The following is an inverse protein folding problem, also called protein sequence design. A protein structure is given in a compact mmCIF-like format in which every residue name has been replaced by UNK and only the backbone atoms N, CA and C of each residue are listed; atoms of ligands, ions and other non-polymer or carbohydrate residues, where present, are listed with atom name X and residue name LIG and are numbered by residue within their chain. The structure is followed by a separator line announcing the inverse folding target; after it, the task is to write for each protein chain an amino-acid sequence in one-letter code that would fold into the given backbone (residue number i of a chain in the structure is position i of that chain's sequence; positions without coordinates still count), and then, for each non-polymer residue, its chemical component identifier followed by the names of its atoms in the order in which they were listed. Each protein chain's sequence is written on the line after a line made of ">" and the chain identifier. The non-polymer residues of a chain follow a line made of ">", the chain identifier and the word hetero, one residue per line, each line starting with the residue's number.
data_IF_935271178071
#
_entry.id   IF_935271178071
#
_cell.length_a   1.000
_cell.length_b   1.000
_cell.length_c   1.000
_cell.angle_alpha   90.00
_cell.angle_beta   90.00
_cell.angle_gamma   90.00
#
_symmetry.space_group_name_H-M   'P 1'
#
loop_
_entity.id
_entity.type
_entity.pdbx_description
1 polymer ?
#
# COMPACT_ATOMS: atom_id res chain seq x y z
N UNK A 1 3.69 3.77 -30.15
CA UNK A 1 3.11 5.09 -30.50
C UNK A 1 3.96 5.94 -30.45
N UNK A 2 3.49 7.37 -31.09
CA UNK A 2 4.06 8.59 -31.33
C UNK A 2 4.05 9.12 -29.80
N UNK A 3 4.83 9.71 -29.23
CA UNK A 3 4.36 10.49 -27.83
C UNK A 3 3.42 11.96 -28.23
N UNK A 4 2.49 12.22 -26.96
CA UNK A 4 1.94 13.53 -27.10
C UNK A 4 1.92 14.14 -26.11
N UNK A 5 2.84 15.34 -26.22
CA UNK A 5 2.82 15.92 -25.00
C UNK A 5 1.98 17.57 -25.28
N UNK A 6 0.82 17.76 -24.33
CA UNK A 6 0.37 19.63 -24.66
C UNK A 6 0.87 20.74 -25.09
N UNK A 7 1.38 21.73 -25.51
CA UNK A 7 1.70 22.72 -25.74
C UNK A 7 1.69 23.66 -24.63
N UNK A 8 0.88 23.41 -23.41
CA UNK A 8 1.06 24.14 -22.63
C UNK A 8 1.46 23.59 -21.08
N UNK A 9 2.12 21.51 -21.16
CA UNK A 9 2.64 21.57 -20.21
C UNK A 9 4.37 21.92 -20.71
N UNK A 10 5.00 21.79 -19.06
CA UNK A 10 6.55 22.20 -19.25
C UNK A 10 7.14 20.48 -18.64
N UNK A 11 8.14 20.06 -19.59
CA UNK A 11 8.74 18.81 -19.62
C UNK A 11 10.20 19.11 -19.79
N UNK A 12 10.96 18.73 -18.85
CA UNK A 12 12.52 19.12 -18.80
C UNK A 12 13.13 18.39 -20.27
N UNK A 13 13.97 18.67 -20.61
CA UNK A 13 14.74 18.15 -21.78
C UNK A 13 15.49 16.52 -20.82
N UNK A 14 15.85 16.69 -19.57
CA UNK A 14 16.55 15.68 -19.40
C UNK A 14 15.38 14.24 -18.86
N UNK A 15 14.19 14.73 -18.59
CA UNK A 15 13.12 13.53 -18.67
C UNK A 15 12.72 12.77 -19.78
N UNK A 16 12.84 11.02 -18.98
CA UNK A 16 13.07 10.19 -19.97
C UNK A 16 11.42 9.73 -20.19
N UNK A 17 11.01 9.84 -21.52
CA UNK A 17 9.73 9.56 -21.64
C UNK A 17 9.61 8.37 -22.41
N UNK A 18 9.06 7.40 -22.14
CA UNK A 18 8.13 5.75 -23.26
C UNK A 18 8.11 6.09 -24.39
N UNK A 19 7.66 5.72 -25.16
CA UNK A 19 6.63 5.57 -26.51
C UNK A 19 5.27 5.52 -25.99
N UNK A 20 4.28 6.23 -26.68
CA UNK A 20 2.94 6.38 -26.45
C UNK A 20 2.67 7.22 -25.43
N UNK A 21 3.56 8.08 -24.44
CA UNK A 21 3.39 8.99 -23.26
C UNK A 21 2.56 9.75 -23.64
N UNK A 22 1.46 10.41 -23.18
CA UNK A 22 0.49 11.47 -23.24
C UNK A 22 0.87 12.52 -21.73
N UNK A 23 1.18 13.65 -22.23
CA UNK A 23 1.46 14.51 -21.02
C UNK A 23 0.02 15.96 -21.29
N UNK A 24 -0.85 15.78 -20.47
CA UNK A 24 -1.71 16.71 -19.99
C UNK A 24 -1.72 18.55 -20.35
N UNK A 25 -2.37 19.08 -20.42
CA UNK A 25 -2.11 20.75 -20.20
C UNK A 25 -1.53 21.12 -18.43
N UNK A 26 -0.60 22.13 -18.79
CA UNK A 26 -0.45 22.67 -17.59
C UNK A 26 0.23 22.20 -16.58
N UNK A 27 0.94 20.37 -16.85
CA UNK A 27 1.45 19.76 -16.09
C UNK A 27 3.05 19.65 -16.69
N UNK A 28 3.52 19.93 -15.43
CA UNK A 28 5.36 19.93 -15.22
C UNK A 28 5.90 18.62 -15.07
N UNK A 29 6.53 18.15 -15.38
CA UNK A 29 7.69 17.11 -15.32
C UNK A 29 9.38 17.28 -15.24
N UNK A 30 9.49 17.16 -14.48
CA UNK A 30 11.20 17.96 -13.63
C UNK A 30 11.86 16.98 -14.43
N UNK A 31 13.49 16.99 -13.55
CA UNK A 31 14.74 16.59 -14.55
C UNK A 31 14.33 15.12 -13.88
N UNK A 32 15.26 13.99 -14.90
CA UNK A 32 15.96 12.82 -14.00
C UNK A 32 14.39 12.49 -13.88
N UNK A 33 13.46 12.59 -14.35
CA UNK A 33 12.65 11.97 -14.45
C UNK A 33 11.75 10.73 -15.57
N UNK A 34 11.58 9.65 -15.08
CA UNK A 34 11.87 8.04 -15.47
C UNK A 34 10.30 8.21 -16.41
N UNK A 35 9.72 7.99 -17.36
CA UNK A 35 8.14 7.15 -17.39
C UNK A 35 7.66 6.55 -18.43
N UNK A 36 7.34 5.91 -18.23
CA UNK A 36 7.29 4.32 -19.34
C UNK A 36 6.31 4.53 -20.17
N UNK A 37 6.03 3.16 -21.26
CA UNK A 37 5.45 3.49 -21.98
C UNK A 37 3.67 3.52 -22.06
N UNK A 38 3.54 4.28 -23.06
CA UNK A 38 1.78 4.60 -22.87
C UNK A 38 1.22 4.71 -21.71
N UNK A 39 1.95 5.36 -20.92
CA UNK A 39 1.41 6.42 -19.48
C UNK A 39 0.99 7.66 -19.91
N UNK A 40 -0.49 7.73 -19.17
CA UNK A 40 -0.83 8.81 -19.05
C UNK A 40 -0.87 9.84 -17.96
N UNK A 41 -0.46 11.02 -18.49
CA UNK A 41 -0.29 12.14 -17.16
C UNK A 41 -1.73 13.05 -17.62
N UNK A 42 -2.52 13.47 -16.53
CA UNK A 42 -3.89 14.08 -16.40
C UNK A 42 -2.93 15.89 -16.39
N UNK A 43 -4.13 16.26 -16.55
CA UNK A 43 -3.75 18.37 -16.57
C UNK A 43 -3.65 18.25 -15.00
N UNK A 44 -2.64 19.28 -14.89
CA UNK A 44 -1.84 20.35 -13.72
C UNK A 44 -1.21 19.18 -12.55
N UNK A 45 -0.66 17.93 -13.32
CA UNK A 45 0.07 17.36 -12.45
C UNK A 45 1.21 17.43 -12.41
N UNK A 46 1.99 17.64 -11.51
CA UNK A 46 3.47 17.85 -10.87
C UNK A 46 4.30 16.41 -10.73
N UNK A 47 5.34 16.23 -11.49
CA UNK A 47 6.07 15.11 -11.45
C UNK A 47 7.45 15.39 -10.92
N UNK A 48 8.18 15.15 -9.88
CA UNK A 48 9.27 15.97 -9.48
C UNK A 48 10.41 15.35 -9.94
N UNK A 49 12.29 15.74 -9.36
CA UNK A 49 13.02 14.95 -9.64
C UNK A 49 12.72 13.76 -8.76
N UNK A 50 13.56 12.44 -9.59
CA UNK A 50 13.86 11.23 -9.25
C UNK A 50 12.74 10.29 -8.74
N UNK A 51 11.51 10.92 -9.95
CA UNK A 51 10.51 10.01 -10.24
C UNK A 51 10.40 9.30 -10.98
N UNK A 52 10.28 7.49 -10.85
CA UNK A 52 10.29 6.75 -11.94
C UNK A 52 8.85 6.16 -11.60
N UNK A 53 8.15 6.18 -13.18
CA UNK A 53 6.51 5.89 -13.27
C UNK A 53 6.82 4.69 -14.50
N UNK A 54 6.29 3.16 -14.39
CA UNK A 54 6.09 2.51 -15.09
C UNK A 54 5.79 2.57 -16.09
N UNK A 55 4.91 1.37 -17.04
CA UNK A 55 4.32 1.26 -18.17
C UNK A 55 2.60 1.47 -17.85
N UNK A 56 1.81 1.56 -18.95
CA UNK A 56 0.55 1.68 -18.77
C UNK A 56 -0.31 2.60 -17.53
N UNK A 57 0.55 3.71 -17.09
CA UNK A 57 0.15 4.18 -15.43
C UNK A 57 -1.04 5.42 -16.35
N UNK A 58 -1.91 5.46 -15.35
CA UNK A 58 -2.44 6.55 -15.41
C UNK A 58 -2.27 7.55 -14.42
N UNK A 59 -2.27 8.37 -14.35
CA UNK A 59 -2.15 9.97 -13.26
C UNK A 59 -2.68 10.85 -13.74
N UNK A 60 -4.05 11.16 -12.31
CA UNK A 60 -5.03 11.84 -12.81
C UNK A 60 -4.73 13.35 -12.27
N UNK A 61 -5.91 14.66 -12.48
CA UNK A 61 -5.24 15.97 -12.20
C UNK A 61 -5.04 16.67 -10.78
N UNK A 62 -4.24 17.48 -10.96
CA UNK A 62 -3.98 18.08 -9.81
C UNK A 62 -2.98 17.12 -8.53
N UNK A 63 -1.97 15.33 -8.82
CA UNK A 63 -1.08 14.98 -8.55
C UNK A 63 -0.16 15.57 -8.25
N UNK A 64 0.77 15.07 -7.42
CA UNK A 64 2.24 15.84 -7.02
C UNK A 64 2.94 14.66 -6.69
N UNK A 65 3.62 14.24 -7.47
CA UNK A 65 4.56 12.58 -6.87
C UNK A 65 5.81 13.54 -7.01
N UNK A 66 6.50 12.80 -5.84
CA UNK A 66 7.97 13.24 -5.71
C UNK A 66 8.46 14.40 -4.66
N UNK A 67 7.38 15.04 -4.06
CA UNK A 67 7.35 15.96 -3.06
C UNK A 67 8.52 15.92 -2.13
N UNK A 68 9.43 16.60 -1.54
CA UNK A 68 10.28 16.35 -0.83
C UNK A 68 9.46 15.62 0.92
N UNK A 69 9.89 15.02 1.42
CA UNK A 69 9.59 14.47 2.87
C UNK A 69 9.13 15.29 3.81
N UNK A 70 7.79 15.30 4.49
CA UNK A 70 7.35 16.04 5.76
C UNK A 70 8.02 15.53 6.61
N UNK A 71 9.21 15.81 6.55
CA UNK A 71 9.89 15.24 8.07
C UNK A 71 11.22 16.29 8.33
N UNK A 72 11.66 16.64 9.51
CA UNK A 72 12.12 17.74 9.36
C UNK A 72 13.92 17.13 9.63
N UNK A 73 14.05 15.80 9.54
CA UNK A 73 15.15 15.34 9.38
C UNK A 73 15.82 15.17 8.09
N UNK A 74 14.56 15.49 6.86
CA UNK A 74 15.08 15.85 5.95
C UNK A 74 16.04 16.69 5.57
N UNK A 75 17.03 16.50 4.69
CA UNK A 75 18.49 17.75 4.37
C UNK A 75 18.91 17.94 2.86
N UNK A 76 17.98 17.40 2.45
CA UNK A 76 18.37 17.33 0.67
C UNK A 76 18.62 15.74 -0.15
N UNK A 77 18.51 15.21 0.80
CA UNK A 77 18.82 13.48 -0.04
C UNK A 77 18.76 13.29 -1.11
N UNK A 78 19.12 12.60 -2.30
CA UNK A 78 18.79 12.35 -3.05
C UNK A 78 18.19 11.17 -3.23
N UNK A 79 16.93 10.87 -3.14
CA UNK A 79 16.25 9.71 -2.73
C UNK A 79 14.78 9.92 -4.07
N UNK A 80 14.09 8.61 -3.56
CA UNK A 80 13.28 8.37 -4.91
C UNK A 80 11.88 7.83 -4.86
N UNK A 81 11.12 8.32 -5.88
CA UNK A 81 9.43 7.66 -5.88
C UNK A 81 9.46 6.45 -6.80
N UNK A 82 9.20 5.80 -6.83
CA UNK A 82 9.21 4.81 -7.67
C UNK A 82 7.63 4.06 -7.98
N UNK A 83 7.14 4.00 -8.93
CA UNK A 83 5.48 3.34 -9.49
C UNK A 83 5.45 3.03 -10.15
N UNK A 84 4.71 1.25 -10.19
CA UNK A 84 5.16 0.01 -10.99
C UNK A 84 3.94 0.17 -12.15
N UNK A 85 3.90 -0.71 -13.10
CA UNK A 85 3.25 -0.67 -14.06
C UNK A 85 1.82 -0.79 -14.04
N UNK A 86 0.76 -0.19 -14.90
CA UNK A 86 -1.13 -0.41 -14.70
C UNK A 86 -1.19 0.31 -13.42
N UNK A 87 -0.20 0.95 -12.77
CA UNK A 87 -0.82 1.82 -11.43
C UNK A 87 -1.98 3.09 -12.06
N UNK A 88 -3.03 3.09 -10.96
CA UNK A 88 -3.77 3.69 -11.34
C UNK A 88 -3.86 5.19 -10.40
N UNK A 89 -3.12 6.53 -10.11
CA UNK A 89 -3.04 7.48 -9.57
C UNK A 89 -4.60 8.20 -9.53
N UNK A 90 -5.46 8.33 -8.82
CA UNK A 90 -6.78 9.50 -9.40
C UNK A 90 -6.20 10.73 -8.58
N UNK A 91 -6.83 11.54 -8.69
CA UNK A 91 -6.96 13.12 -8.49
C UNK A 91 -6.57 13.59 -7.03
N UNK A 92 -5.81 14.76 -7.44
CA UNK A 92 -5.07 15.22 -5.74
C UNK A 92 -4.41 14.48 -4.88
N UNK A 93 -3.62 13.17 -5.29
CA UNK A 93 -2.64 12.24 -4.44
C UNK A 93 -1.54 13.20 -4.79
N UNK A 94 -0.87 12.75 -3.45
CA UNK A 94 0.27 13.51 -2.68
C UNK A 94 1.44 12.19 -2.76
N UNK A 95 2.39 12.16 -3.13
CA UNK A 95 3.69 10.80 -2.60
C UNK A 95 4.70 11.84 -2.34
N UNK A 96 5.37 11.60 -1.19
CA UNK A 96 6.46 11.90 -1.05
C UNK A 96 7.87 10.91 -1.40
N UNK A 97 8.77 11.30 -1.48
CA UNK A 97 9.86 10.91 -1.75
C UNK A 97 10.45 10.78 -0.44
N UNK A 98 11.60 9.47 -0.55
CA UNK A 98 12.06 9.10 0.97
C UNK A 98 13.39 10.11 2.02
N UNK A 99 13.62 9.42 2.64
CA UNK A 99 14.28 10.84 4.04
C UNK A 99 16.00 10.46 3.64
N UNK A 100 16.01 8.83 3.19
CA UNK A 100 17.95 8.57 3.30
C UNK A 100 17.82 8.18 2.18
N UNK A 101 19.77 9.00 1.65
CA UNK A 101 20.39 8.46 0.70
C UNK A 101 19.96 7.12 -0.21
N UNK A 102 19.79 7.16 -1.12
CA UNK A 102 19.22 6.07 -2.17
C UNK A 102 18.08 5.20 -1.82
N UNK A 103 17.10 5.75 -0.74
CA UNK A 103 16.35 5.07 -0.66
C UNK A 103 14.90 5.59 -1.61
N UNK A 104 13.47 4.57 -1.48
CA UNK A 104 12.86 5.13 -2.28
C UNK A 104 11.65 4.87 -1.21
N UNK A 105 10.18 5.38 -1.65
CA UNK A 105 9.06 5.61 -1.60
C UNK A 105 8.86 4.61 -3.02
N UNK A 106 7.87 3.50 -2.56
CA UNK A 106 7.48 2.29 -3.67
C UNK A 106 6.24 2.30 -3.80
N UNK A 107 5.61 1.97 -4.70
CA UNK A 107 3.89 1.46 -4.89
C UNK A 107 4.36 0.79 -5.89
N UNK A 108 3.33 -1.01 -5.61
CA UNK A 108 3.34 -1.69 -6.98
C UNK A 108 2.86 -1.53 -7.82
N UNK A 109 3.24 -2.95 -8.73
CA UNK A 109 2.33 -2.91 -10.08
C UNK A 109 0.28 -2.96 -9.73
N UNK A 110 -0.35 -2.63 -10.75
CA UNK A 110 -1.35 -2.28 -10.40
C UNK A 110 -2.40 -2.16 -9.59
N UNK A 111 -1.47 -1.27 -8.42
CA UNK A 111 -1.44 -0.02 -7.64
C UNK A 111 -3.34 0.75 -8.13
N UNK A 112 -4.26 1.01 -6.84
CA UNK A 112 -5.37 1.60 -7.27
C UNK A 112 -5.04 3.15 -6.17
N UNK A 113 -4.64 3.91 -5.85
CA UNK A 113 -5.15 4.96 -5.07
C UNK A 113 -5.53 6.11 -5.41
N UNK A 114 -7.09 6.18 -4.74
CA UNK A 114 -8.18 6.97 -5.09
C UNK A 114 -7.79 8.55 -4.68
N UNK A 115 -8.68 9.59 -4.94
CA UNK A 115 -9.08 10.99 -4.98
C UNK A 115 -8.34 11.16 -3.16
N UNK A 116 -7.61 12.42 -3.35
CA UNK A 116 -6.84 12.45 -2.30
C UNK A 116 -5.99 11.89 -1.31
N UNK A 117 -5.47 10.90 -1.70
CA UNK A 117 -5.16 9.79 -1.29
C UNK A 117 -3.24 10.11 -0.63
N UNK A 118 -2.69 10.42 0.48
CA UNK A 118 -1.49 10.48 1.00
C UNK A 118 -0.54 9.66 1.02
N UNK A 119 0.68 9.70 0.04
CA UNK A 119 1.68 9.06 0.68
C UNK A 119 3.23 9.44 1.28
N UNK A 120 3.41 8.93 2.63
CA UNK A 120 4.15 9.75 3.02
C UNK A 120 5.65 9.10 2.74
N UNK A 121 6.89 9.81 3.30
CA UNK A 121 8.06 8.85 2.57
C UNK A 121 8.53 7.31 3.25
N UNK A 122 9.39 7.22 1.92
CA UNK A 122 9.88 5.26 2.60
C UNK A 122 8.72 4.52 2.98
N UNK A 123 7.03 5.18 2.43
CA UNK A 123 6.43 4.11 2.31
C UNK A 123 6.59 2.89 1.09
N UNK A 124 6.07 1.54 1.60
CA UNK A 124 6.17 0.66 0.48
C UNK A 124 4.70 0.18 0.52
N UNK A 125 4.33 0.21 -1.00
CA UNK A 125 3.07 -0.59 -1.33
C UNK A 125 2.77 -1.69 -2.27
N UNK A 126 2.55 -2.75 -1.58
CA UNK A 126 3.01 -4.05 -2.49
C UNK A 126 1.79 -4.23 -3.79
N UNK A 127 1.52 -4.74 -4.91
CA UNK A 127 0.84 -5.11 -5.63
C UNK A 127 -0.38 -5.44 -6.20
N UNK A 128 -1.12 -4.93 -6.74
CA UNK A 128 -2.73 -5.14 -6.77
C UNK A 128 -3.43 -3.99 -5.47
N UNK A 129 -2.96 -3.36 -4.81
CA UNK A 129 -3.38 -2.56 -3.66
C UNK A 129 -4.70 -1.76 -3.69
N UNK A 130 -5.61 -1.25 -2.92
CA UNK A 130 -6.41 -0.63 -3.47
C UNK A 130 -6.72 0.39 -2.48
N UNK A 131 -6.53 1.74 -2.31
CA UNK A 131 -6.20 2.66 -1.34
C UNK A 131 -7.44 3.67 -1.31
N UNK A 132 -8.42 4.01 -0.60
CA UNK A 132 -9.68 4.47 -0.92
C UNK A 132 -9.56 5.96 -0.33
N UNK A 133 -9.98 6.74 -0.99
CA UNK A 133 -10.42 8.23 -0.90
C UNK A 133 -9.54 9.02 0.52
N UNK A 134 -9.13 9.86 0.41
CA UNK A 134 -8.71 10.64 1.63
C UNK A 134 -7.76 9.89 2.83
N UNK A 135 -7.36 8.49 2.15
CA UNK A 135 -6.61 8.10 3.28
C UNK A 135 -5.14 8.24 3.07
N UNK A 136 -4.46 8.44 4.58
CA UNK A 136 -3.45 9.03 4.90
C UNK A 136 -2.13 7.57 5.15
N UNK A 137 -0.98 7.72 4.61
CA UNK A 137 -0.46 6.45 5.59
C UNK A 137 1.66 7.42 5.87
N UNK A 138 1.59 7.84 7.00
CA UNK A 138 3.12 8.34 7.54
C UNK A 138 4.37 7.74 6.84
N UNK A 139 5.27 7.93 7.35
CA UNK A 139 6.31 7.38 6.95
C UNK A 139 6.81 5.89 7.11
N UNK A 140 7.46 5.31 6.33
CA UNK A 140 8.04 3.87 6.76
C UNK A 140 6.72 3.14 6.64
N UNK A 141 5.44 3.01 6.97
CA UNK A 141 4.49 2.27 6.61
C UNK A 141 4.94 0.93 5.24
N UNK A 142 4.37 0.28 5.19
CA UNK A 142 4.30 -1.22 4.38
C UNK A 142 2.84 -1.94 4.61
N UNK A 143 2.24 -1.60 3.28
CA UNK A 143 1.13 -2.75 2.63
C UNK A 143 1.42 -3.68 2.07
N UNK A 144 1.17 -5.14 2.02
CA UNK A 144 1.46 -5.97 1.32
C UNK A 144 0.44 -6.60 0.20
N UNK A 145 0.67 -7.00 -0.42
CA UNK A 145 -0.23 -7.49 -1.95
C UNK A 145 -1.71 -7.40 -1.59
N UNK A 146 -2.28 -6.94 -2.71
CA UNK A 146 -3.92 -7.50 -2.51
C UNK A 146 -4.82 -6.55 -1.28
N UNK A 147 -4.03 -6.09 -0.15
CA UNK A 147 -4.41 -4.98 1.09
C UNK A 147 -5.30 -3.98 -0.17
N UNK A 148 -6.75 -3.60 0.92
CA UNK A 148 -7.65 -2.65 0.39
C UNK A 148 -7.61 -1.99 1.69
N UNK A 149 -7.78 -0.89 1.44
CA UNK A 149 -7.76 -0.01 2.29
C UNK A 149 -8.73 0.87 2.70
N UNK A 150 -9.82 1.26 3.34
CA UNK A 150 -11.33 1.47 3.24
C UNK A 150 -11.07 3.57 2.90
N UNK A 151 -11.93 4.45 2.89
CA UNK A 151 -11.69 5.63 3.24
C UNK A 151 -10.98 6.10 4.21
N UNK A 152 -10.45 7.73 4.07
CA UNK A 152 -10.34 8.21 5.41
C UNK A 152 -9.55 7.50 6.49
N UNK A 153 -8.70 6.24 5.96
CA UNK A 153 -8.11 5.69 6.56
C UNK A 153 -6.51 5.95 7.18
N UNK A 154 -6.19 6.04 8.59
CA UNK A 154 -5.14 6.36 8.74
C UNK A 154 -3.98 5.42 9.38
N UNK A 155 -3.16 5.63 8.43
CA UNK A 155 -1.96 4.44 8.97
C UNK A 155 -1.20 5.55 9.79
N UNK A 156 -0.55 5.27 10.95
CA UNK A 156 0.73 5.46 12.18
C UNK A 156 1.78 5.22 11.03
N UNK A 157 2.89 5.77 11.55
CA UNK A 157 4.53 5.70 10.97
C UNK A 157 4.97 4.59 11.33
N UNK A 158 5.68 3.65 10.72
CA UNK A 158 5.71 2.22 10.63
C UNK A 158 5.45 1.06 11.38
N UNK A 159 3.85 1.69 10.58
CA UNK A 159 3.24 0.20 10.96
C UNK A 159 2.81 -0.45 9.32
N UNK A 160 2.84 -1.90 9.38
CA UNK A 160 3.01 -3.00 8.53
C UNK A 160 1.03 -3.20 8.44
N UNK A 161 0.88 -3.47 7.75
CA UNK A 161 -0.69 -4.17 7.02
C UNK A 161 -0.10 -4.74 6.09
N UNK A 162 -0.58 -6.36 6.46
CA UNK A 162 -0.45 -7.80 5.83
C UNK A 162 -0.96 -7.59 4.52
N UNK A 163 -0.42 -8.91 3.68
CA UNK A 163 -1.24 -9.42 2.48
C UNK A 163 -2.48 -9.50 2.58
N UNK A 164 -3.34 -9.31 1.46
CA UNK A 164 -4.83 -9.71 1.66
C UNK A 164 -5.90 -9.56 3.02
N UNK A 165 -5.15 -8.02 3.13
CA UNK A 165 -5.71 -7.16 4.33
C UNK A 165 -7.34 -6.33 4.04
N UNK A 166 -8.20 -5.89 5.09
CA UNK A 166 -9.05 -5.36 4.39
C UNK A 166 -8.93 -4.68 5.73
N UNK A 167 -9.38 -3.31 5.54
CA UNK A 167 -8.94 -2.39 6.47
C UNK A 167 -10.51 -1.36 6.22
N UNK A 168 -10.91 -1.24 7.60
CA UNK A 168 -12.79 -0.55 7.24
C UNK A 168 -12.52 1.14 7.57
N UNK A 169 -13.56 1.89 6.57
CA UNK A 169 -13.40 2.78 6.59
C UNK A 169 -13.21 3.45 7.47
N UNK A 170 -12.23 4.88 7.54
CA UNK A 170 -12.69 6.05 8.99
C UNK A 170 -11.41 5.45 10.35
N UNK A 171 -10.57 3.92 10.03
CA UNK A 171 -10.14 3.60 11.25
C UNK A 171 -8.27 4.23 10.76
N UNK A 172 -8.20 4.32 12.57
CA UNK A 172 -7.20 4.19 13.20
C UNK A 172 -5.80 3.51 13.16
N UNK A 173 -4.93 3.24 12.38
CA UNK A 173 -4.39 1.81 12.51
C UNK A 173 -3.03 1.96 12.89
N UNK A 174 -2.75 1.37 13.96
CA UNK A 174 -1.59 2.22 15.07
C UNK A 174 -0.78 0.95 15.58
N UNK A 175 -1.23 -0.06 15.13
CA UNK A 175 0.00 -1.39 15.04
C UNK A 175 -0.78 -2.48 14.14
N UNK A 176 0.38 -3.37 13.49
CA UNK A 176 0.70 -3.78 12.64
C UNK A 176 -0.59 -4.82 12.26
N UNK A 177 -1.03 -4.81 11.45
CA UNK A 177 -2.33 -5.90 10.66
C UNK A 177 -1.62 -7.12 10.25
N UNK A 178 -2.10 -8.14 10.77
CA UNK A 178 -1.38 -9.66 10.51
C UNK A 178 -1.88 -9.33 8.75
N UNK A 179 -1.65 -10.62 8.16
CA UNK A 179 -2.23 -11.37 6.54
C UNK A 179 -3.38 -11.47 6.62
N UNK A 180 -3.52 -11.53 5.75
CA UNK A 180 -5.49 -12.36 5.86
C UNK A 180 -6.60 -11.63 6.59
N UNK A 181 -6.49 -10.66 7.10
CA UNK A 181 -7.56 -10.14 7.92
C UNK A 181 -7.96 -9.15 7.94
N UNK A 182 -9.43 -8.92 8.34
CA UNK A 182 -10.18 -7.94 8.29
C UNK A 182 -10.02 -6.87 9.68
N UNK A 183 -9.47 -5.49 9.60
CA UNK A 183 -9.51 -4.64 10.52
C UNK A 183 -10.38 -3.54 10.82
N UNK A 184 -10.83 -3.08 12.12
CA UNK A 184 -11.91 -1.49 11.80
C UNK A 184 -11.90 -0.91 13.36
N UNK A 185 -12.27 0.21 13.01
CA UNK A 185 -11.62 1.06 14.44
C UNK A 185 -10.61 2.01 14.84
N UNK A 186 -10.91 2.78 15.72
CA UNK A 186 -9.89 3.67 16.31
C UNK A 186 -9.69 3.85 18.18
N UNK A 187 -8.51 2.76 18.21
CA UNK A 187 -7.07 2.32 17.24
C UNK A 187 -8.15 1.21 16.84
N UNK A 188 -7.51 0.66 15.89
CA UNK A 188 -7.70 -0.53 14.55
C UNK A 188 -7.82 -1.80 15.41
N UNK A 189 -8.49 -2.53 14.94
CA UNK A 189 -8.58 -3.96 15.63
C UNK A 189 -9.30 -5.03 14.61
N UNK A 190 -8.92 -6.23 14.95
CA UNK A 190 -8.62 -7.16 13.96
C UNK A 190 -10.51 -7.98 14.41
N UNK A 191 -11.17 -7.95 13.31
CA UNK A 191 -12.49 -8.86 13.98
C UNK A 191 -12.94 -9.98 13.21
N UNK A 192 -11.68 -10.33 12.05
CA UNK A 192 -11.83 -11.96 11.46
C UNK A 192 -11.10 -12.30 10.23
N UNK A 193 -10.93 -13.17 9.69
CA UNK A 193 -10.19 -12.97 8.13
C UNK A 193 -10.66 -12.16 7.17
N UNK A 194 -10.23 -11.94 6.27
CA UNK A 194 -10.63 -11.31 5.22
C UNK A 194 -11.55 -12.17 4.15
N UNK A 195 -12.92 -12.88 4.75
CA UNK A 195 -13.20 -14.10 4.05
C UNK A 195 -13.76 -13.69 2.74
N UNK A 196 -14.18 -12.31 2.34
CA UNK A 196 -14.24 -12.53 0.76
C UNK A 196 -13.26 -11.84 0.10
N UNK A 197 -12.17 -10.82 0.64
CA UNK A 197 -11.24 -11.33 -0.44
C UNK A 197 -10.21 -11.84 -0.64
N UNK A 198 -10.46 -13.03 0.14
CA UNK A 198 -9.60 -14.31 0.41
C UNK A 198 -10.08 -15.47 -0.60
N UNK A 199 -11.69 -15.28 -1.13
CA UNK A 199 -12.30 -15.73 -1.86
C UNK A 199 -12.30 -15.11 -3.22
N UNK A 200 -12.19 -14.01 -3.17
CA UNK A 200 -11.94 -12.92 -4.44
C UNK A 200 -10.91 -13.86 -5.25
N UNK A 201 -9.52 -14.45 -4.51
CA UNK A 201 -8.20 -14.31 -4.37
C UNK A 201 -7.98 -15.39 -4.79
N UNK A 202 -9.37 -16.49 -4.95
CA UNK A 202 -9.20 -17.92 -5.24
C UNK A 202 -8.82 -18.66 -3.58
N UNK A 203 -8.88 -18.01 -3.12
CA UNK A 203 -8.63 -19.35 -1.55
C UNK A 203 -9.78 -20.40 -1.25
N UNK A 204 -9.30 -21.46 -1.33
CA UNK A 204 -10.80 -22.95 -1.15
C UNK A 204 -11.09 -22.46 0.44
N UNK A 205 -12.27 -23.60 1.06
CA UNK A 205 -12.92 -23.28 2.13
C UNK A 205 -12.27 -23.61 2.80
N UNK A 206 -11.28 -24.82 2.60
CA UNK A 206 -10.23 -25.90 3.19
C UNK A 206 -9.10 -24.13 3.64
N UNK A 207 -8.36 -23.64 2.54
CA UNK A 207 -7.52 -22.83 2.97
C UNK A 207 -8.27 -21.67 4.13
N UNK A 208 -9.24 -20.81 4.04
CA UNK A 208 -9.93 -20.24 4.78
C UNK A 208 -9.91 -20.82 6.28
N UNK A 209 -10.35 -21.58 6.65
CA UNK A 209 -10.28 -22.65 7.63
C UNK A 209 -9.04 -22.35 8.37
N UNK A 210 -8.20 -23.00 7.56
CA UNK A 210 -6.93 -23.44 8.58
C UNK A 210 -6.30 -21.83 8.50
N UNK A 211 -6.45 -20.13 7.72
CA UNK A 211 -5.82 -19.29 7.94
C UNK A 211 -6.44 -19.15 9.84
N UNK A 212 -8.19 -19.61 9.79
CA UNK A 212 -8.50 -18.65 10.97
C UNK A 212 -8.39 -20.40 12.05
N UNK A 213 -8.11 -21.26 11.67
CA UNK A 213 -7.37 -21.73 12.83
C UNK A 213 -6.04 -21.48 13.32
N UNK A 214 -5.25 -21.19 12.51
CA UNK A 214 -4.11 -20.67 12.30
C UNK A 214 -3.93 -19.32 13.59
N UNK A 215 -5.19 -18.30 13.08
CA UNK A 215 -5.21 -17.21 14.06
C UNK A 215 -5.98 -17.54 15.11
N UNK A 216 -6.74 -18.34 15.39
CA UNK A 216 -7.22 -18.91 16.65
C UNK A 216 -6.11 -19.52 17.48
N UNK A 217 -5.31 -19.89 17.48
CA UNK A 217 -4.06 -20.88 17.93
C UNK A 217 -2.88 -19.34 18.33
N UNK A 218 -3.08 -18.35 17.32
CA UNK A 218 -1.95 -16.96 17.83
C UNK A 218 -2.60 -16.06 18.74
N UNK A 219 -4.31 -16.29 19.01
CA UNK A 219 -4.54 -14.94 19.71
C UNK A 219 -5.70 -15.23 20.97
N UNK A 220 -6.08 -16.90 20.82
CA UNK A 220 -6.85 -17.27 21.64
C UNK A 220 -6.53 -18.34 22.80
N UNK A 221 -5.34 -19.52 22.26
CA UNK A 221 -4.92 -20.34 23.08
C UNK A 221 -3.89 -19.35 24.19
N UNK A 222 -4.31 -19.73 25.00
CA UNK A 222 -3.43 -19.11 26.42
C UNK A 222 -1.70 -19.23 26.51
N UNK A 223 -1.19 -19.30 25.15
CA UNK A 223 0.04 -19.35 24.78
C UNK A 223 0.78 -17.84 24.50
N UNK A 224 2.09 -17.48 25.50
CA UNK A 224 3.01 -16.73 24.39
C UNK A 224 2.61 -16.49 23.11
N UNK A 225 2.53 -15.38 22.46
CA UNK A 225 2.30 -15.28 21.02
C UNK A 225 3.72 -15.71 19.91
N UNK A 226 4.94 -15.77 20.77
CA UNK A 226 6.37 -16.44 20.06
C UNK A 226 6.05 -17.36 20.19
N UNK A 227 5.61 -17.95 21.24
CA UNK A 227 5.46 -19.72 21.52
C UNK A 227 4.52 -20.52 20.41
N UNK A 228 3.77 -19.83 20.42
CA UNK A 228 2.43 -19.86 18.92
C UNK A 228 2.88 -19.74 17.94
N UNK A 229 3.63 -19.07 17.39
CA UNK A 229 4.42 -18.91 16.17
C UNK A 229 5.36 -20.11 15.85
N UNK A 230 6.50 -20.12 16.65
CA UNK A 230 7.14 -21.43 17.19
C UNK A 230 6.26 -22.96 16.58
N UNK A 231 5.37 -22.78 17.59
CA UNK A 231 4.48 -24.16 17.09
C UNK A 231 3.66 -24.19 15.69
N UNK A 232 3.61 -23.26 15.52
CA UNK A 232 2.89 -23.33 14.03
C UNK A 232 3.63 -23.35 13.13
N UNK A 233 4.70 -22.74 13.17
CA UNK A 233 6.22 -23.49 12.42
C UNK A 233 6.35 -24.53 12.25
N UNK A 234 6.66 -25.15 13.30
CA UNK A 234 7.16 -26.23 13.39
C UNK A 234 6.05 -27.53 12.71
N UNK A 235 4.88 -27.25 12.82
CA UNK A 235 3.94 -28.39 12.10
C UNK A 235 3.27 -27.80 11.08
N UNK A 236 3.74 -27.20 10.23
CA UNK A 236 3.46 -26.84 8.85
C UNK A 236 4.31 -26.20 7.98
N UNK A 237 5.93 -26.77 8.14
CA UNK A 237 6.80 -26.32 7.58
C UNK A 237 7.18 -26.00 6.51
N UNK A 238 6.62 -26.66 5.09
CA UNK A 238 6.07 -26.59 3.70
C UNK A 238 5.08 -25.45 3.74
N UNK A 239 4.30 -25.09 4.46
CA UNK A 239 3.05 -24.45 3.83
C UNK A 239 3.13 -22.95 3.62
N UNK A 240 2.84 -22.51 2.52
CA UNK A 240 3.31 -20.94 2.49
C UNK A 240 2.16 -20.22 2.71
N UNK A 241 0.91 -20.12 3.46
CA UNK A 241 0.11 -19.41 4.10
C UNK A 241 0.72 -19.38 5.27
N UNK A 242 1.18 -20.72 6.02
CA UNK A 242 2.15 -20.49 7.22
C UNK A 242 3.01 -19.71 7.11
N UNK A 243 4.03 -19.71 5.64
CA UNK A 243 5.31 -19.00 5.92
C UNK A 243 5.08 -18.05 5.69
N UNK A 244 3.70 -17.06 5.23
CA UNK A 244 3.56 -15.87 4.70
C UNK A 244 3.18 -15.21 6.55
N UNK A 245 2.33 -15.74 7.03
CA UNK A 245 1.83 -15.30 8.31
C UNK A 245 3.19 -15.27 9.40
N UNK A 246 3.86 -16.39 9.47
CA UNK A 246 5.07 -16.16 10.22
C UNK A 246 6.26 -15.51 9.72
N UNK A 247 6.20 -15.15 8.68
CA UNK A 247 7.50 -13.73 8.49
C UNK A 247 7.11 -12.67 8.72
N UNK A 248 5.35 -12.63 8.57
CA UNK A 248 5.38 -11.01 9.06
C UNK A 248 5.72 -10.94 10.83
N UNK A 249 5.04 -11.76 11.50
CA UNK A 249 5.13 -11.99 12.69
C UNK A 249 6.75 -11.84 13.15
N UNK A 250 7.52 -12.04 12.52
CA UNK A 250 8.59 -12.03 12.99
C UNK A 250 9.29 -10.41 12.37
N UNK A 251 8.86 -10.29 11.52
CA UNK A 251 9.44 -8.55 11.42
C UNK A 251 8.45 -7.59 11.50
N UNK A 252 7.13 -7.91 12.66
CA UNK A 252 6.41 -7.36 13.60
C UNK A 252 7.16 -6.14 14.27
N UNK A 253 7.20 -4.46 14.63
CA UNK A 253 7.65 -3.83 15.10
C UNK A 253 6.93 -3.36 15.63
N UNK A 254 5.87 -2.61 15.89
CA UNK A 254 4.74 -2.25 15.97
C UNK A 254 4.04 -2.79 17.52
N UNK A 255 4.12 -4.16 17.13
CA UNK A 255 3.58 -5.07 17.54
C UNK A 255 2.44 -5.34 17.06
N UNK A 256 1.10 -6.41 17.52
CA UNK A 256 0.15 -6.68 16.65
C UNK A 256 -1.10 -5.74 17.00
N UNK A 257 -2.09 -5.67 15.84
CA UNK A 257 -3.70 -4.93 16.83
C UNK A 257 -4.30 -6.36 17.76
N UNK A 258 -4.84 -5.78 18.12
CA UNK A 258 -5.90 -6.77 19.18
C UNK A 258 -6.72 -7.30 18.39
N UNK A 259 -6.97 -9.05 18.93
CA UNK A 259 -8.22 -9.44 18.51
C UNK A 259 -8.98 -9.41 19.57
N UNK A 260 -10.45 -8.63 20.23
CA UNK A 260 -11.25 -8.77 20.81
C UNK A 260 -11.68 -10.26 21.36
N UNK A 261 -11.54 -10.65 22.69
CA UNK A 261 -11.77 -11.83 23.17
C UNK A 261 -13.66 -12.03 23.02
N UNK A 262 -14.05 -12.29 22.33
CA UNK A 262 -16.13 -12.65 22.22
C UNK A 262 -16.32 -12.33 21.25
N UNK A 263 -17.05 -12.76 20.65
CA UNK A 263 -17.80 -13.67 19.27
C UNK A 263 -18.45 -11.71 19.01
N UNK A 264 -17.78 -10.63 18.61
CA UNK A 264 -18.16 -9.92 17.98
C UNK A 264 -18.86 -10.26 16.17
N UNK A 265 -19.70 -10.96 16.35
CA UNK A 265 -20.56 -11.56 14.51
C UNK A 265 -20.79 -9.63 14.07
N UNK A 266 -19.83 -9.65 13.19
CA UNK A 266 -20.50 -8.85 12.65
C UNK A 266 -21.51 -9.54 11.49
N UNK A 267 -22.82 -9.21 11.72
CA UNK A 267 -23.94 -9.77 11.01
C UNK A 267 -23.37 -9.58 9.48
N UNK A 268 -23.85 -11.30 8.99
CA UNK A 268 -23.43 -11.38 7.89
C UNK A 268 -24.31 -9.81 6.84
N UNK A 269 -23.33 -9.11 6.55
CA UNK A 269 -23.77 -7.90 5.66
C UNK A 269 -24.01 -8.84 4.40
N UNK A 270 -25.18 -8.89 3.82
CA UNK A 270 -26.01 -9.83 2.89
C UNK A 270 -25.42 -9.77 1.70
N UNK A 271 -25.85 -10.66 0.92
CA UNK A 271 -25.48 -11.06 -0.39
C UNK A 271 -25.14 -10.21 -1.54
#
# INVERSE_FOLDING_TARGET
>A
MKRTIHSTAIVSPRAELGEGVVIGPYSIIEDEVCIGENTVIGAYVRVLNFVEIGEDCKIYENSVLGREPQDHAFRGEETKVIIGDRTIIRENVTINRATSEGQATVIGQDTFLMEGVHIGHNVKIGNYVTVANKSGLAGYCEVGDFANLGGMVGVHQFTKIGKLCMIGGLSKVVKDIPPFTLADGRPARIYGINKVGLQRAGFNVMQRKQIKEIYKKLYHDNLPLRQAVEMIRKENINDAIVAEIVKFFDNSQRGLAPWPHGHVSFGDVGE
#
